data_IF_093686055254
#
_entry.id   IF_093686055254
#
_cell.length_a   1.000
_cell.length_b   1.000
_cell.length_c   1.000
_cell.angle_alpha   90.00
_cell.angle_beta   90.00
_cell.angle_gamma   90.00
#
_symmetry.space_group_name_H-M   'P 1'
#
loop_
_entity.id
_entity.type
_entity.pdbx_description
1 polymer ?
#
# COMPACT_ATOMS: atom_id res chain seq x y z
N UNK A 1 -8.01 15.62 8.24
CA UNK A 1 -6.60 15.00 7.08
C UNK A 1 -6.63 16.16 5.74
N UNK A 2 -5.49 16.76 5.84
CA UNK A 2 -5.97 17.19 4.44
C UNK A 2 -5.18 16.34 3.40
N UNK A 3 -6.38 16.05 2.62
CA UNK A 3 -6.07 14.76 1.31
C UNK A 3 -5.10 15.48 -0.02
N UNK A 4 -5.17 16.56 -0.05
CA UNK A 4 -4.86 17.22 -1.06
C UNK A 4 -3.58 17.04 -1.10
N UNK A 5 -2.94 17.92 0.20
CA UNK A 5 -1.41 17.81 0.36
C UNK A 5 -0.69 17.07 0.87
N UNK A 6 -1.49 15.58 1.15
CA UNK A 6 -0.88 14.25 1.22
C UNK A 6 -0.78 13.77 -0.61
N UNK A 7 -1.55 13.87 -1.41
CA UNK A 7 -1.07 13.43 -2.31
C UNK A 7 0.00 14.31 -3.21
N UNK A 8 0.10 15.61 -3.27
CA UNK A 8 1.01 16.80 -3.60
C UNK A 8 2.45 15.93 -2.53
N UNK A 9 2.40 15.57 -1.25
CA UNK A 9 3.93 15.00 -0.92
C UNK A 9 4.13 13.98 -1.74
N UNK A 10 3.10 12.72 -1.32
CA UNK A 10 3.58 11.61 -2.69
C UNK A 10 3.73 11.96 -4.23
N UNK A 11 2.93 12.70 -5.14
CA UNK A 11 3.67 12.95 -5.99
C UNK A 11 4.81 13.97 -5.65
N UNK A 12 5.26 14.46 -4.92
CA UNK A 12 6.50 15.11 -5.12
C UNK A 12 7.70 13.53 -4.74
N UNK A 13 7.30 13.04 -4.13
CA UNK A 13 8.20 11.93 -3.52
C UNK A 13 8.36 10.79 -4.75
N UNK A 14 7.43 11.07 -5.26
CA UNK A 14 7.18 10.25 -6.88
C UNK A 14 8.27 10.87 -7.92
N UNK A 15 8.02 12.23 -8.12
CA UNK A 15 8.97 12.69 -9.09
C UNK A 15 10.27 12.88 -8.87
N UNK A 16 10.48 12.90 -7.54
CA UNK A 16 12.48 12.72 -7.01
C UNK A 16 12.73 11.28 -6.96
N UNK A 17 11.90 10.21 -6.99
CA UNK A 17 12.24 8.84 -7.12
C UNK A 17 12.63 8.25 -8.61
N UNK A 18 12.27 9.80 -9.89
CA UNK A 18 12.41 9.19 -11.17
C UNK A 18 13.77 10.02 -11.51
N UNK A 19 13.82 11.32 -10.85
CA UNK A 19 14.94 12.11 -11.49
C UNK A 19 15.89 12.02 -10.60
N UNK A 20 15.92 11.59 -9.60
CA UNK A 20 17.67 11.30 -8.53
C UNK A 20 18.03 9.84 -8.86
N UNK A 21 19.13 10.29 -9.46
CA UNK A 21 20.26 8.76 -9.69
C UNK A 21 20.44 8.47 -8.44
N UNK A 22 20.91 9.50 -7.86
CA UNK A 22 21.78 8.20 -6.56
C UNK A 22 20.47 8.54 -5.75
N UNK A 23 21.44 7.27 -4.88
CA UNK A 23 20.61 6.87 -3.82
C UNK A 23 20.10 7.60 -2.46
N UNK A 24 18.90 7.69 -2.03
CA UNK A 24 18.70 8.64 -1.10
C UNK A 24 17.80 8.06 -0.20
N UNK A 25 17.57 8.46 0.73
CA UNK A 25 16.39 7.99 1.80
C UNK A 25 15.47 9.34 2.54
N UNK A 26 14.33 9.06 1.81
CA UNK A 26 12.87 10.15 2.20
C UNK A 26 11.91 9.32 2.28
N UNK A 27 11.19 9.61 3.59
CA UNK A 27 9.94 8.72 3.72
C UNK A 27 8.51 9.98 4.20
N UNK A 28 7.71 9.97 3.95
CA UNK A 28 6.66 10.51 4.58
C UNK A 28 5.81 9.73 5.47
N UNK A 29 5.72 10.17 6.62
CA UNK A 29 4.36 9.40 7.55
C UNK A 29 3.02 10.47 7.32
N UNK A 30 2.32 9.89 6.55
CA UNK A 30 1.14 10.38 5.73
C UNK A 30 0.32 10.78 6.80
N UNK A 31 -0.48 9.74 7.89
CA UNK A 31 -1.69 10.04 8.83
C UNK A 31 -1.63 8.74 9.89
N UNK A 32 -2.13 9.03 11.07
CA UNK A 32 -2.39 7.83 11.98
C UNK A 32 -3.50 6.80 11.49
N UNK A 33 -3.36 5.50 11.47
CA UNK A 33 -4.39 4.73 11.57
C UNK A 33 -5.79 5.35 11.91
N UNK A 34 -6.24 5.48 11.07
CA UNK A 34 -7.88 5.67 12.01
C UNK A 34 -8.44 4.28 12.67
N UNK A 35 -9.12 4.48 13.50
CA UNK A 35 -10.05 3.24 14.58
C UNK A 35 -10.69 2.22 13.94
N UNK A 36 -10.94 2.90 12.97
CA UNK A 36 -11.75 2.11 11.79
C UNK A 36 -10.91 0.96 10.92
N UNK A 37 -10.39 1.69 10.37
CA UNK A 37 -9.24 0.62 10.07
C UNK A 37 -8.57 -0.46 10.93
N UNK A 38 -8.10 -0.05 11.92
CA UNK A 38 -7.12 -0.73 12.92
C UNK A 38 -8.69 -2.06 13.27
N UNK A 39 -9.78 -1.24 13.75
CA UNK A 39 -10.45 -2.73 13.90
C UNK A 39 -10.86 -3.35 12.52
N UNK A 40 -11.17 -2.73 11.54
CA UNK A 40 -11.17 -3.99 10.23
C UNK A 40 -10.21 -4.65 10.21
N UNK A 41 -8.93 -4.43 10.00
CA UNK A 41 -7.58 -4.99 9.97
C UNK A 41 -7.37 -5.97 11.09
N UNK A 42 -8.02 -5.64 12.56
CA UNK A 42 -7.52 -6.53 13.29
C UNK A 42 -8.60 -7.92 13.55
N UNK A 43 -9.66 -7.50 12.84
CA UNK A 43 -10.72 -8.44 12.61
C UNK A 43 -10.18 -9.40 11.75
N UNK A 44 -10.07 -8.78 10.35
CA UNK A 44 -9.69 -9.71 9.61
C UNK A 44 -7.97 -10.54 9.42
N UNK A 45 -7.39 -10.18 10.18
CA UNK A 45 -5.76 -10.49 10.14
C UNK A 45 -5.41 -10.59 11.64
N UNK A 46 -5.60 -10.49 12.82
CA UNK A 46 -6.02 -10.94 14.15
C UNK A 46 -4.44 -9.99 14.74
N UNK A 47 -4.22 -8.98 13.53
CA UNK A 47 -2.83 -7.93 14.10
C UNK A 47 -3.61 -6.56 14.32
N UNK A 48 -3.29 -5.96 15.50
CA UNK A 48 -3.62 -4.68 15.65
C UNK A 48 -2.64 -3.94 15.20
N UNK A 49 -3.06 -3.15 14.27
CA UNK A 49 -2.93 -1.41 13.84
C UNK A 49 -2.41 -0.54 14.49
N UNK A 50 -3.19 0.02 15.64
CA UNK A 50 -3.66 0.97 16.44
C UNK A 50 -2.31 1.83 16.83
N UNK A 51 -2.42 2.84 16.35
CA UNK A 51 -1.42 3.87 16.92
C UNK A 51 0.08 4.29 15.73
N UNK A 52 -0.43 3.25 14.95
CA UNK A 52 0.57 3.50 13.33
C UNK A 52 0.46 4.09 12.57
N UNK A 53 1.22 4.79 12.00
CA UNK A 53 1.60 5.49 10.74
C UNK A 53 1.80 4.82 9.83
N UNK A 54 0.72 5.31 8.69
CA UNK A 54 0.87 4.96 7.39
C UNK A 54 1.94 5.74 6.92
N UNK A 55 2.88 5.19 6.20
CA UNK A 55 4.05 5.85 5.81
C UNK A 55 4.37 4.78 4.67
N UNK A 56 4.99 5.65 3.14
CA UNK A 56 5.35 5.64 2.37
C UNK A 56 6.69 6.03 2.14
N UNK A 57 7.45 5.49 1.31
CA UNK A 57 9.26 5.81 1.17
C UNK A 57 9.31 5.69 -0.37
N UNK A 58 11.09 6.60 -0.74
CA UNK A 58 11.56 5.95 -1.84
C UNK A 58 11.53 4.56 -1.73
N UNK A 59 12.04 3.95 -0.92
CA UNK A 59 12.46 2.28 -1.43
C UNK A 59 11.47 1.62 -2.13
N UNK A 60 10.05 1.80 -0.92
CA UNK A 60 8.58 1.35 -1.68
C UNK A 60 8.34 1.67 -3.28
N UNK A 61 8.28 2.70 -3.20
CA UNK A 61 8.21 3.62 -5.21
C UNK A 61 9.14 3.15 -6.03
N UNK A 62 10.39 2.94 -5.33
CA UNK A 62 11.12 2.66 -6.51
C UNK A 62 10.94 0.57 -6.78
N UNK A 63 10.90 0.33 -5.59
CA UNK A 63 10.36 -1.09 -5.81
C UNK A 63 9.20 -1.73 -6.39
N UNK A 64 7.92 -0.99 -6.08
CA UNK A 64 6.95 -1.34 -6.45
C UNK A 64 6.94 -0.48 -8.34
N UNK A 65 7.73 0.14 -8.78
CA UNK A 65 7.82 0.75 -10.01
C UNK A 65 8.86 -0.31 -10.84
N UNK A 66 9.80 -0.96 -10.54
CA UNK A 66 10.95 -1.78 -10.51
C UNK A 66 9.86 -3.04 -10.86
N UNK A 67 9.05 -3.67 -9.89
CA UNK A 67 8.39 -5.06 -10.08
C UNK A 67 7.17 -4.87 -11.09
N UNK A 68 6.53 -4.03 -11.21
CA UNK A 68 5.26 -3.73 -11.91
C UNK A 68 4.90 -2.23 -12.64
N UNK A 69 6.07 -1.43 -12.85
CA UNK A 69 5.65 -0.15 -13.44
C UNK A 69 6.01 -0.74 -15.17
N UNK A 70 6.08 -1.97 -15.70
CA UNK A 70 6.50 -2.75 -17.56
C UNK A 70 4.98 -3.22 -17.71
N UNK A 71 4.61 -2.44 -18.79
CA UNK A 71 3.18 -2.71 -18.94
C UNK A 71 3.15 -4.29 -20.03
N UNK A 72 4.75 -4.69 -20.45
CA UNK A 72 4.84 -5.44 -21.34
C UNK A 72 4.97 -6.64 -20.05
N UNK A 73 5.73 -6.58 -18.99
CA UNK A 73 6.14 -7.96 -18.00
C UNK A 73 4.68 -8.30 -16.84
N UNK A 74 3.51 -7.19 -17.01
CA UNK A 74 2.70 -6.81 -15.96
C UNK A 74 1.44 -7.36 -17.07
N UNK A 75 1.39 -7.14 -18.16
CA UNK A 75 0.15 -7.98 -19.06
C UNK A 75 0.54 -9.52 -19.45
N UNK A 76 1.49 -9.53 -19.58
CA UNK A 76 1.75 -11.17 -19.01
C UNK A 76 1.51 -11.74 -18.01
N UNK A 77 1.50 -11.25 -17.11
CA UNK A 77 0.98 -11.73 -15.54
C UNK A 77 -0.74 -11.47 -15.22
N UNK A 78 -1.19 -11.25 -16.40
CA UNK A 78 -2.54 -10.48 -16.23
C UNK A 78 -2.99 -9.29 -15.56
N UNK A 79 -1.94 -8.40 -15.31
CA UNK A 79 -1.89 -6.90 -14.42
C UNK A 79 -1.87 -6.01 -15.68
N UNK A 80 -1.94 -4.61 -14.89
CA UNK A 80 -1.80 -3.43 -15.58
C UNK A 80 -0.63 -2.69 -15.02
N UNK A 81 0.38 -2.11 -15.86
CA UNK A 81 0.99 -1.52 -15.21
C UNK A 81 0.95 -0.17 -14.15
N UNK A 82 1.92 -0.14 -13.67
CA UNK A 82 1.25 1.00 -12.30
C UNK A 82 1.88 2.03 -13.02
N UNK A 83 1.63 3.64 -12.54
CA UNK A 83 1.82 4.39 -12.85
C UNK A 83 1.66 5.96 -11.77
N UNK A 84 2.19 6.88 -12.05
CA UNK A 84 2.23 8.17 -10.96
C UNK A 84 0.57 8.14 -9.86
N UNK A 85 -0.52 7.79 -10.92
CA UNK A 85 -1.85 8.25 -10.42
C UNK A 85 -2.72 7.19 -9.14
N UNK A 86 -1.79 5.32 -9.67
CA UNK A 86 -1.87 4.83 -9.00
C UNK A 86 -1.10 4.89 -7.18
N UNK A 87 -0.29 5.49 -7.17
CA UNK A 87 0.25 5.99 -5.84
C UNK A 87 -0.42 6.68 -5.15
N UNK A 88 -1.81 7.39 -5.86
CA UNK A 88 -2.25 8.74 -5.11
C UNK A 88 -3.70 8.09 -4.62
N UNK A 89 -4.24 7.11 -5.54
CA UNK A 89 -5.05 6.09 -4.88
C UNK A 89 -4.81 4.93 -3.59
N UNK A 90 -3.27 5.45 -3.61
CA UNK A 90 -2.84 4.40 -2.31
C UNK A 90 -4.08 5.08 -0.85
N UNK A 91 -4.14 6.10 -0.57
CA UNK A 91 -4.64 6.81 0.01
C UNK A 91 -6.00 6.09 0.61
N UNK A 92 -6.77 6.24 -0.93
CA UNK A 92 -8.19 5.94 -0.75
C UNK A 92 -7.89 4.56 -0.40
N UNK A 93 -7.18 3.25 -1.09
CA UNK A 93 -7.30 2.05 -0.20
C UNK A 93 -6.91 1.90 0.96
N UNK A 94 -5.83 2.76 1.62
CA UNK A 94 -5.80 2.23 2.69
C UNK A 94 -6.76 2.58 4.18
N UNK A 95 -7.67 3.91 3.45
CA UNK A 95 -8.68 4.25 4.23
C UNK A 95 -9.76 3.44 4.09
N UNK A 96 -9.98 3.12 2.84
CA UNK A 96 -11.46 2.61 3.16
C UNK A 96 -11.16 1.20 2.63
N UNK A 97 -10.64 -0.10 2.87
CA UNK A 97 -10.33 -0.78 1.79
C UNK A 97 -11.51 -1.75 1.82
N UNK A 98 -12.01 -2.30 0.59
CA UNK A 98 -12.72 -3.51 0.53
C UNK A 98 -12.79 -4.76 0.90
N UNK A 99 -11.20 -5.72 0.87
CA UNK A 99 -11.02 -6.49 1.32
C UNK A 99 -9.77 -6.20 2.15
N UNK A 100 -8.97 -7.19 3.37
CA UNK A 100 -8.14 -7.06 4.04
C UNK A 100 -7.51 -8.67 4.61
N UNK A 101 -6.22 -9.16 4.30
CA UNK A 101 -5.86 -10.15 4.51
C UNK A 101 -4.31 -10.11 5.02
N UNK A 102 -3.88 -10.97 5.62
CA UNK A 102 -2.60 -11.07 6.03
C UNK A 102 -2.06 -12.17 5.00
N UNK A 103 -0.70 -11.90 4.21
CA UNK A 103 -0.37 -12.80 3.37
C UNK A 103 0.99 -13.44 3.66
N UNK A 104 1.58 -13.08 4.87
CA UNK A 104 2.51 -14.10 5.20
C UNK A 104 3.62 -12.92 5.81
N UNK A 105 5.14 -13.20 6.12
CA UNK A 105 5.73 -12.38 6.66
C UNK A 105 7.13 -12.10 5.45
N UNK A 106 8.01 -11.03 5.18
CA UNK A 106 8.63 -10.85 4.63
C UNK A 106 9.75 -11.67 4.55
N UNK A 107 10.56 -12.35 3.14
CA UNK A 107 11.50 -13.10 3.53
C UNK A 107 12.88 -12.38 4.36
N UNK A 108 13.37 -11.57 3.74
CA UNK A 108 14.33 -11.29 4.64
C UNK A 108 14.47 -10.08 6.07
N UNK A 109 13.54 -9.94 6.45
CA UNK A 109 12.73 -9.04 7.64
C UNK A 109 12.15 -10.15 8.50
N UNK A 110 11.63 -11.08 8.12
CA UNK A 110 10.66 -12.04 8.80
C UNK A 110 9.49 -10.76 9.68
N UNK A 111 9.08 -9.56 8.91
CA UNK A 111 8.41 -9.07 9.42
C UNK A 111 6.73 -8.83 8.45
N UNK A 112 5.29 -8.76 9.66
CA UNK A 112 4.32 -9.45 9.05
C UNK A 112 3.99 -8.72 7.65
N UNK A 113 3.77 -9.22 6.70
CA UNK A 113 2.98 -8.57 5.68
C UNK A 113 1.22 -8.22 5.19
N UNK A 114 0.81 -7.15 5.32
CA UNK A 114 -0.31 -7.33 5.39
C UNK A 114 -1.30 -6.24 4.23
N UNK A 115 -2.10 -7.52 3.42
CA UNK A 115 -2.66 -6.48 1.76
C UNK A 115 -4.38 -5.85 2.43
N UNK A 116 -3.82 -5.05 1.26
CA UNK A 116 -5.58 -3.96 1.39
C UNK A 116 -5.86 -4.05 -0.08
N UNK A 117 -7.06 -4.31 -0.46
CA UNK A 117 -7.55 -4.37 -1.91
C UNK A 117 -8.69 -3.47 -1.75
N UNK A 118 -8.94 -2.97 -3.08
CA UNK A 118 -9.88 -2.16 -3.26
C UNK A 118 -10.08 -2.24 -4.52
N UNK A 119 -11.45 -2.36 -4.81
CA UNK A 119 -11.56 -1.48 -6.57
C UNK A 119 -12.19 -0.79 -6.63
N UNK A 120 -11.54 0.01 -7.49
CA UNK A 120 -11.93 1.82 -8.07
C UNK A 120 -12.12 1.40 -9.66
N UNK A 121 -13.48 1.46 -10.28
CA UNK A 121 -13.93 1.51 -11.46
C UNK A 121 -13.53 0.15 -11.52
N UNK A 122 -13.29 0.10 -12.43
CA UNK A 122 -12.51 -1.29 -13.49
C UNK A 122 -11.94 -1.62 -12.99
N UNK A 123 -10.67 -1.03 -11.89
CA UNK A 123 -9.64 -1.91 -11.40
C UNK A 123 -9.30 -2.05 -10.11
N UNK A 124 -9.06 -3.60 -9.93
CA UNK A 124 -8.58 -3.62 -8.94
C UNK A 124 -6.98 -3.57 -8.38
N UNK A 125 -7.18 -2.48 -7.04
CA UNK A 125 -6.07 -2.30 -6.49
C UNK A 125 -5.33 -2.75 -5.53
N UNK A 126 -4.33 -3.32 -5.11
CA UNK A 126 -3.80 -4.13 -4.64
C UNK A 126 -2.49 -3.38 -3.83
N UNK A 127 -2.63 -3.37 -2.33
CA UNK A 127 -1.38 -2.36 -1.62
C UNK A 127 -0.78 -3.54 -0.58
N UNK A 128 0.70 -3.67 -0.56
CA UNK A 128 1.02 -4.36 0.61
C UNK A 128 1.85 -3.58 1.36
N UNK A 129 1.84 -3.70 2.79
CA UNK A 129 2.28 -3.03 3.67
C UNK A 129 3.34 -3.55 4.84
N UNK A 130 4.40 -3.31 5.43
CA UNK A 130 5.05 -4.01 5.81
C UNK A 130 4.79 -3.71 7.81
N UNK A 131 4.67 -4.12 8.28
CA UNK A 131 4.43 -3.70 9.76
C UNK A 131 5.43 -3.70 10.71
N UNK A 132 6.02 -2.50 10.11
CA UNK A 132 7.12 -2.20 11.69
C UNK A 132 6.96 -1.58 12.90
N UNK A 133 7.28 -2.07 13.39
CA UNK A 133 7.38 -1.61 15.38
C UNK A 133 9.20 -1.35 15.26
N UNK A 134 9.63 0.11 15.42
CA UNK A 134 10.81 0.47 15.35
C UNK A 134 10.84 1.18 16.95
N UNK A 135 11.75 0.49 17.74
CA UNK A 135 12.27 0.87 18.87
C UNK A 135 14.03 0.27 19.13
N UNK A 136 14.19 2.00 19.01
CA UNK A 136 16.06 1.87 19.56
C UNK A 136 15.37 3.85 20.09
N UNK A 137 15.32 4.12 21.18
CA UNK A 137 15.54 5.38 22.24
C UNK A 137 15.27 6.65 21.89
N UNK A 138 13.61 6.78 22.99
CA UNK A 138 13.13 7.57 23.28
C UNK A 138 12.03 8.13 22.62
N UNK A 139 11.39 7.55 21.60
CA UNK A 139 10.27 7.79 21.26
C UNK A 139 9.85 6.41 20.63
N UNK A 140 9.05 5.65 20.68
CA UNK A 140 8.21 5.01 19.91
C UNK A 140 7.23 5.09 18.42
N UNK A 141 7.89 4.90 17.61
CA UNK A 141 7.04 5.26 16.53
C UNK A 141 6.61 3.94 15.62
N UNK A 142 5.31 3.26 15.56
CA UNK A 142 5.03 1.94 14.59
C UNK A 142 4.72 2.21 13.42
N UNK A 143 5.10 1.97 12.24
CA UNK A 143 4.51 2.41 11.12
C UNK A 143 4.18 0.99 10.33
N UNK A 144 3.11 1.06 9.60
CA UNK A 144 2.72 0.71 8.36
C UNK A 144 3.25 1.21 7.39
N UNK A 145 4.46 0.28 6.56
CA UNK A 145 5.06 0.77 5.67
C UNK A 145 4.93 0.36 4.58
N UNK A 146 5.36 1.38 2.80
CA UNK A 146 4.61 0.78 1.98
C UNK A 146 5.35 -0.08 1.34
N UNK A 147 5.27 -1.54 1.03
CA UNK A 147 6.34 -2.53 0.81
C UNK A 147 6.24 -2.29 -0.82
N UNK A 148 4.74 -2.75 -1.76
CA UNK A 148 4.72 -2.97 -3.22
C UNK A 148 3.11 -2.60 -3.37
N UNK A 149 2.81 -2.27 -4.42
CA UNK A 149 1.64 -2.48 -5.29
C UNK A 149 1.30 -3.23 -6.31
N UNK A 150 0.05 -2.90 -6.61
CA UNK A 150 0.29 -3.75 -8.40
C UNK A 150 -1.53 -3.15 -8.59
N UNK A 151 -1.53 -3.34 -10.28
CA UNK A 151 -2.83 -3.39 -10.06
C UNK A 151 -3.64 -4.13 -11.51
N UNK A 152 -4.99 -4.79 -11.12
CA UNK A 152 -5.37 -6.00 -12.58
C UNK A 152 -6.66 -5.24 -12.90
N UNK A 153 -7.16 -5.59 -13.77
CA UNK A 153 -8.71 -5.65 -14.03
C UNK A 153 -9.71 -6.21 -13.29
N UNK A 154 -10.44 -5.42 -12.53
CA UNK A 154 -11.99 -6.17 -11.71
C UNK A 154 -12.25 -7.31 -12.62
N UNK A 155 -12.65 -8.39 -11.90
CA UNK A 155 -13.45 -9.49 -12.69
C UNK A 155 -14.94 -9.29 -12.49
N UNK A 156 -15.51 -9.81 -13.13
CA UNK A 156 -17.17 -9.63 -12.87
C UNK A 156 -17.57 -9.72 -11.59
N UNK A 157 -17.01 -10.85 -10.66
CA UNK A 157 -17.16 -11.33 -9.20
C UNK A 157 -16.51 -10.78 -8.41
N UNK A 158 -15.23 -9.69 -8.38
CA UNK A 158 -15.14 -8.67 -8.03
C UNK A 158 -15.88 -7.45 -7.66
N UNK A 159 -16.38 -7.11 -8.80
CA UNK A 159 -17.13 -6.53 -9.00
C UNK A 159 -19.36 -5.82 -8.16
N UNK A 160 -19.58 -7.37 -7.88
CA UNK A 160 -20.63 -7.92 -7.43
C UNK A 160 -20.92 -8.16 -6.19
N UNK A 161 -19.38 -8.09 -5.52
CA UNK A 161 -19.42 -8.37 -3.88
C UNK A 161 -20.14 -9.69 -3.96
N UNK A 162 -19.32 -10.51 -3.86
CA UNK A 162 -19.06 -12.05 -3.85
C UNK A 162 -20.72 -12.60 -2.62
N UNK A 163 -21.41 -12.80 -3.65
CA UNK A 163 -22.37 -14.05 -3.44
C UNK A 163 -22.63 -14.95 -4.59
N UNK A 164 -21.83 -15.79 -4.48
CA UNK A 164 -22.31 -17.28 -5.05
C UNK A 164 -21.46 -18.04 -4.10
N UNK A 165 -22.78 -18.96 -3.15
CA UNK A 165 -21.78 -20.91 -2.82
C UNK A 165 -22.75 -20.97 -3.63
N UNK A 166 -22.61 -22.37 -4.40
CA UNK A 166 -23.39 -23.49 -4.51
C UNK A 166 -23.57 -24.37 -2.96
#
# INVERSE_FOLDING_TARGET
MNIEQLEADIAALYDECLERIEPFHRKLDLFLVPESLAKKTLAATGLSISDHWVCIDNFGIIHALVQHGNPISEARRGQIAIEKADFLQFIEVLLDPDEIRMIGKTQKTNLPLIQFEKIIEDKKVVVKEIRTISSQRKKKVSRLVFHTMYKTKATKHDALGGFENP
#
